data_IF_040460253787
#
_entry.id   IF_040460253787
#
_cell.length_a   1.000
_cell.length_b   1.000
_cell.length_c   1.000
_cell.angle_alpha   90.00
_cell.angle_beta   90.00
_cell.angle_gamma   90.00
#
_symmetry.space_group_name_H-M   'P 1'
#
loop_
_entity.id
_entity.type
_entity.pdbx_description
1 polymer ?
#
# COMPACT_ATOMS: atom_id res chain seq x y z
N UNK A 1 8.93 -26.81 25.52
CA UNK A 1 8.84 -25.42 25.98
C UNK A 1 10.07 -24.66 26.11
N UNK A 2 11.27 -25.00 26.07
CA UNK A 2 12.60 -24.00 26.08
C UNK A 2 13.07 -23.91 24.78
N UNK A 3 12.80 -25.13 23.46
CA UNK A 3 12.96 -25.17 22.25
C UNK A 3 11.82 -23.73 21.78
N UNK A 4 10.89 -24.13 21.64
CA UNK A 4 9.74 -23.36 21.59
C UNK A 4 9.77 -21.57 21.52
N UNK A 5 10.17 -21.09 22.96
CA UNK A 5 10.77 -20.24 23.33
C UNK A 5 12.06 -19.72 22.49
N UNK A 6 13.37 -20.40 22.08
CA UNK A 6 14.43 -20.30 21.57
C UNK A 6 13.95 -19.87 20.17
N UNK A 7 13.18 -20.58 19.77
CA UNK A 7 12.70 -20.62 17.61
C UNK A 7 11.91 -18.95 17.68
N UNK A 8 10.97 -18.71 18.58
CA UNK A 8 10.25 -17.89 18.60
C UNK A 8 11.54 -16.02 18.85
N UNK A 9 12.35 -16.35 19.42
CA UNK A 9 13.35 -15.19 19.65
C UNK A 9 14.38 -14.87 18.18
N UNK A 10 14.79 -15.92 17.70
CA UNK A 10 15.28 -16.09 16.03
C UNK A 10 14.92 -15.13 15.45
N UNK A 11 13.38 -15.55 15.29
CA UNK A 11 12.28 -15.23 14.28
C UNK A 11 12.14 -13.70 14.56
N UNK A 12 11.92 -13.06 15.68
CA UNK A 12 11.95 -11.66 15.46
C UNK A 12 12.75 -10.74 15.49
N UNK A 13 14.12 -11.06 15.78
CA UNK A 13 14.83 -10.35 15.18
C UNK A 13 15.22 -10.50 13.80
N UNK A 14 15.05 -11.53 13.30
CA UNK A 14 14.99 -11.20 11.18
C UNK A 14 13.86 -11.05 11.15
N UNK A 15 12.79 -10.63 11.55
CA UNK A 15 11.56 -10.30 11.14
C UNK A 15 11.34 -8.60 10.67
N UNK A 16 12.42 -7.82 12.02
CA UNK A 16 12.23 -5.97 11.35
C UNK A 16 13.75 -6.22 9.99
N UNK A 17 14.43 -7.12 10.11
CA UNK A 17 15.25 -7.11 8.96
C UNK A 17 14.76 -7.26 7.86
N UNK A 18 14.14 -8.43 7.45
CA UNK A 18 13.27 -9.03 6.10
C UNK A 18 12.26 -7.99 5.79
N UNK A 19 11.06 -7.18 7.01
CA UNK A 19 10.62 -5.97 6.89
C UNK A 19 11.32 -4.77 6.19
N UNK A 20 12.87 -4.36 6.30
CA UNK A 20 13.63 -3.20 5.62
C UNK A 20 13.72 -4.01 4.36
N UNK A 21 14.34 -5.02 3.99
CA UNK A 21 14.44 -5.64 3.00
C UNK A 21 13.32 -5.59 1.72
N UNK A 22 12.33 -6.19 2.22
CA UNK A 22 10.94 -6.48 1.42
C UNK A 22 10.37 -4.49 1.11
N UNK A 23 10.17 -3.67 2.06
CA UNK A 23 10.64 -2.38 1.82
C UNK A 23 11.43 -1.51 0.61
N UNK A 24 12.58 -1.83 0.89
CA UNK A 24 13.36 -1.64 0.06
C UNK A 24 13.25 -1.79 -1.24
N UNK A 25 12.82 -3.58 -1.48
CA UNK A 25 12.23 -3.59 -2.70
C UNK A 25 11.13 -3.18 -3.41
N UNK A 26 10.09 -3.30 -2.24
CA UNK A 26 9.11 -2.36 -2.82
C UNK A 26 9.05 -1.12 -3.39
N UNK A 27 10.10 -0.38 -2.73
CA UNK A 27 10.22 1.30 -2.77
C UNK A 27 10.74 0.97 -4.83
N UNK A 28 11.75 0.34 -4.55
CA UNK A 28 12.28 0.30 -5.75
C UNK A 28 11.36 -0.32 -7.32
N UNK A 29 10.84 -1.66 -6.78
CA UNK A 29 9.94 -2.25 -8.19
C UNK A 29 8.46 -1.85 -8.29
N UNK A 30 8.49 -0.73 -6.83
CA UNK A 30 7.14 -0.46 -7.02
C UNK A 30 7.30 0.85 -7.54
N UNK A 31 8.16 2.18 -7.55
CA UNK A 31 8.46 3.15 -7.89
C UNK A 31 9.15 3.01 -9.61
N UNK A 32 9.77 1.96 -9.74
CA UNK A 32 9.71 1.68 -11.12
C UNK A 32 8.62 1.31 -12.16
N UNK A 33 7.82 0.94 -11.75
CA UNK A 33 6.62 0.22 -12.43
C UNK A 33 5.54 1.49 -12.29
N UNK A 34 5.61 2.45 -11.10
CA UNK A 34 4.48 3.70 -11.62
C UNK A 34 5.50 4.50 -11.98
N UNK A 35 6.56 4.83 -12.55
CA UNK A 35 6.88 5.15 -13.31
C UNK A 35 7.28 5.48 -14.81
N UNK A 36 7.60 3.96 -15.07
CA UNK A 36 7.27 3.18 -15.91
C UNK A 36 5.96 3.57 -17.09
N UNK A 37 4.45 3.27 -15.91
CA UNK A 37 3.35 3.66 -16.18
C UNK A 37 3.02 4.79 -16.46
N UNK A 38 3.59 5.91 -15.25
CA UNK A 38 3.28 7.23 -15.77
C UNK A 38 3.63 8.09 -16.97
N UNK A 39 4.95 7.94 -17.46
CA UNK A 39 5.72 7.97 -18.48
C UNK A 39 4.77 7.30 -19.79
N UNK A 40 4.87 5.82 -19.58
CA UNK A 40 4.34 5.26 -20.37
C UNK A 40 2.82 5.39 -21.36
N UNK A 41 2.10 5.93 -20.31
CA UNK A 41 0.53 6.22 -20.24
C UNK A 41 -0.09 6.92 -21.89
N UNK A 42 1.33 7.66 -22.69
CA UNK A 42 0.68 8.14 -23.76
C UNK A 42 0.98 6.85 -24.63
N UNK A 43 2.06 6.30 -24.60
CA UNK A 43 2.14 5.29 -25.38
C UNK A 43 1.38 4.18 -25.94
N UNK A 44 0.72 3.84 -24.41
CA UNK A 44 -0.17 3.00 -24.23
C UNK A 44 -1.47 3.53 -25.02
N UNK A 45 -1.64 4.43 -24.52
CA UNK A 45 -3.13 5.09 -25.42
C UNK A 45 -3.06 5.15 -26.89
N UNK A 46 -1.52 5.72 -27.66
CA UNK A 46 -1.47 5.64 -28.93
C UNK A 46 -1.47 4.48 -29.65
N UNK A 47 -1.02 4.01 -29.00
CA UNK A 47 -0.06 1.74 -29.57
C UNK A 47 -1.64 0.96 -28.78
N UNK A 48 -1.79 0.86 -28.12
CA UNK A 48 -3.29 -0.05 -27.56
C UNK A 48 -4.76 0.70 -27.72
N UNK A 49 -5.02 2.08 -27.57
CA UNK A 49 -5.91 2.09 -27.82
C UNK A 49 -6.58 3.72 -28.50
N UNK A 50 -5.82 3.81 -30.15
CA UNK A 50 -5.85 4.34 -30.59
C UNK A 50 -7.08 5.07 -31.12
N UNK A 51 -8.09 4.86 -30.90
CA UNK A 51 -9.78 5.15 -30.74
C UNK A 51 -10.39 5.64 -29.36
N UNK A 52 -9.89 5.93 -28.50
CA UNK A 52 -10.05 6.28 -27.46
C UNK A 52 -9.26 7.45 -27.27
N UNK A 53 -9.62 8.60 -27.27
CA UNK A 53 -8.80 9.71 -26.64
C UNK A 53 -8.84 9.85 -24.81
N UNK A 54 -7.63 10.39 -24.61
CA UNK A 54 -7.41 10.66 -23.01
C UNK A 54 -7.39 9.37 -22.05
N UNK A 55 -7.69 7.99 -22.31
CA UNK A 55 -6.93 6.85 -21.66
C UNK A 55 -5.27 7.31 -20.80
N UNK A 56 -4.82 8.24 -20.93
CA UNK A 56 -3.54 8.59 -20.43
C UNK A 56 -4.05 9.24 -19.25
N UNK A 57 -5.12 9.60 -19.32
CA UNK A 57 -5.02 10.49 -17.87
C UNK A 57 -5.35 9.76 -16.84
N UNK A 58 -6.51 8.36 -16.83
CA UNK A 58 -6.71 7.99 -15.74
C UNK A 58 -5.25 6.47 -15.72
N UNK A 59 -5.16 6.98 -16.42
CA UNK A 59 -3.41 5.65 -15.99
C UNK A 59 -2.23 6.32 -15.40
N UNK A 60 -2.13 7.79 -15.67
CA UNK A 60 -1.58 8.36 -14.89
C UNK A 60 -1.94 8.86 -13.68
N UNK A 61 -3.17 8.84 -13.08
CA UNK A 61 -3.66 9.21 -11.72
C UNK A 61 -3.28 7.55 -11.08
N UNK A 62 -3.21 6.41 -11.88
CA UNK A 62 -3.11 5.18 -11.44
C UNK A 62 -1.79 4.75 -11.02
N UNK A 63 -0.49 5.56 -11.91
CA UNK A 63 0.64 5.33 -11.94
C UNK A 63 0.91 5.63 -10.06
N UNK A 64 0.86 6.40 -9.32
CA UNK A 64 1.40 6.64 -7.94
C UNK A 64 0.28 5.45 -7.60
N UNK A 65 -1.05 4.99 -7.18
CA UNK A 65 -1.36 3.65 -6.68
C UNK A 65 -0.72 2.58 -6.72
N UNK A 66 0.10 2.24 -7.64
CA UNK A 66 0.84 1.29 -7.88
C UNK A 66 1.98 1.24 -6.78
N UNK A 67 2.73 2.49 -6.47
CA UNK A 67 3.28 2.23 -5.30
C UNK A 67 2.99 2.05 -4.08
N UNK A 68 1.89 3.00 -3.60
CA UNK A 68 1.16 2.90 -2.70
C UNK A 68 0.94 1.60 -2.35
N UNK A 69 0.50 0.69 -3.01
CA UNK A 69 -0.09 -0.80 -2.66
C UNK A 69 1.54 -1.82 -2.71
N UNK A 70 2.34 -1.17 -3.35
CA UNK A 70 3.59 -2.18 -3.34
C UNK A 70 4.15 -2.17 -1.59
N UNK A 71 3.52 -0.46 -0.77
CA UNK A 71 4.38 -0.49 -0.09
C UNK A 71 3.40 -1.33 1.10
N UNK A 72 1.95 -1.37 0.88
CA UNK A 72 0.93 -1.32 1.80
C UNK A 72 1.23 -2.72 1.68
N UNK A 73 1.35 -3.71 0.60
CA UNK A 73 1.27 -5.12 0.65
C UNK A 73 2.68 -5.55 1.33
N UNK A 74 3.56 -4.75 1.53
CA UNK A 74 4.92 -5.13 2.50
C UNK A 74 4.42 -5.13 4.42
N UNK A 75 3.75 -4.13 4.33
CA UNK A 75 2.86 -3.89 5.64
C UNK A 75 1.94 -4.75 6.27
N UNK A 76 1.04 -5.25 5.43
CA UNK A 76 0.23 -6.63 5.58
C UNK A 76 0.96 -7.74 5.53
N UNK A 77 1.28 -8.24 4.93
CA UNK A 77 2.82 -9.21 4.97
C UNK A 77 3.10 -9.25 6.23
N UNK A 78 3.85 -8.14 6.45
CA UNK A 78 4.47 -8.08 8.13
C UNK A 78 3.69 -8.29 9.01
N UNK A 79 2.47 -8.08 9.14
CA UNK A 79 1.31 -8.29 10.09
C UNK A 79 0.87 -9.89 10.29
N UNK A 80 0.60 -10.48 8.53
CA UNK A 80 0.27 -11.47 8.37
C UNK A 80 0.97 -12.57 8.66
N UNK A 81 2.56 -12.34 8.35
CA UNK A 81 3.87 -13.10 8.90
C UNK A 81 3.54 -13.33 10.72
N UNK A 82 3.19 -12.23 11.26
CA UNK A 82 2.94 -12.17 12.91
C UNK A 82 2.02 -13.13 13.20
N UNK A 83 1.14 -13.30 12.62
CA UNK A 83 -0.23 -13.76 12.76
C UNK A 83 -1.12 -13.40 13.41
N UNK A 84 -1.27 -11.98 12.89
CA UNK A 84 -1.94 -10.61 13.25
C UNK A 84 -2.63 -10.37 12.36
N UNK A 85 -3.81 -11.01 12.02
CA UNK A 85 -4.55 -10.32 10.55
C UNK A 85 -5.27 -9.27 11.41
N UNK A 86 -5.94 -8.85 12.17
CA UNK A 86 -6.57 -7.65 12.37
C UNK A 86 -6.60 -6.11 12.11
N UNK A 87 -4.83 -6.11 11.77
CA UNK A 87 -4.92 -4.82 11.45
C UNK A 87 -5.11 -4.69 9.35
N UNK A 88 -4.52 -5.94 9.21
CA UNK A 88 -4.49 -6.00 7.78
C UNK A 88 -6.37 -6.36 7.55
N UNK A 89 -7.17 -6.97 8.01
CA UNK A 89 -8.45 -6.50 7.97
C UNK A 89 -9.17 -5.71 7.95
N UNK A 90 -8.68 -4.81 8.83
CA UNK A 90 -9.13 -3.37 9.14
C UNK A 90 -8.80 -2.10 8.15
N UNK A 91 -7.38 -2.42 7.87
CA UNK A 91 -7.19 -1.44 6.42
C UNK A 91 -7.74 -1.96 5.37
N UNK A 92 -8.31 -3.22 4.84
CA UNK A 92 -8.96 -3.40 3.59
C UNK A 92 -10.42 -2.67 3.58
N UNK A 93 -11.16 -2.87 5.28
CA UNK A 93 -12.65 -2.20 4.86
C UNK A 93 -12.09 -0.84 4.88
N UNK A 94 -11.59 -0.15 5.66
CA UNK A 94 -10.99 1.46 5.18
C UNK A 94 -10.81 1.49 4.14
N UNK A 95 -10.00 1.32 3.49
CA UNK A 95 -9.59 1.36 1.91
C UNK A 95 -10.80 1.20 0.75
N UNK A 96 -11.97 0.09 1.01
CA UNK A 96 -13.40 0.30 0.70
C UNK A 96 -13.71 0.87 0.60
N UNK A 97 -13.88 1.58 1.76
CA UNK A 97 -15.31 2.71 2.40
C UNK A 97 -14.58 4.23 1.78
N UNK A 98 -13.14 4.49 1.95
CA UNK A 98 -12.33 5.16 1.37
C UNK A 98 -12.44 5.60 0.14
N UNK A 99 -12.24 4.03 -0.67
CA UNK A 99 -12.92 4.08 -2.13
C UNK A 99 -14.09 4.48 -2.90
N UNK A 100 -15.09 3.66 -2.49
CA UNK A 100 -16.42 3.85 -2.82
C UNK A 100 -16.61 5.28 -2.54
N UNK A 101 -16.67 5.94 -1.39
CA UNK A 101 -16.86 7.14 -1.53
C UNK A 101 -16.16 8.51 -2.08
N UNK A 102 -15.05 8.27 -2.62
CA UNK A 102 -13.87 9.11 -3.38
C UNK A 102 -14.24 8.79 -4.71
N UNK A 103 -14.24 7.47 -4.89
CA UNK A 103 -14.62 7.33 -6.33
C UNK A 103 -15.72 7.73 -7.07
N UNK A 104 -16.62 7.50 -6.21
CA UNK A 104 -18.05 7.98 -7.02
C UNK A 104 -18.20 9.79 -6.89
N UNK A 105 -17.47 10.46 -5.80
CA UNK A 105 -17.89 11.66 -5.61
C UNK A 105 -16.38 12.63 -6.74
N UNK A 106 -15.73 11.52 -6.43
CA UNK A 106 -14.70 12.04 -7.35
C UNK A 106 -14.72 12.40 -8.98
N UNK A 107 -15.27 10.91 -9.61
CA UNK A 107 -15.79 11.17 -10.73
C UNK A 107 -17.06 11.83 -11.42
N UNK A 108 -18.03 12.08 -10.21
CA UNK A 108 -18.89 13.20 -10.51
C UNK A 108 -18.62 14.28 -10.61
N UNK A 109 -17.45 14.89 -9.65
CA UNK A 109 -16.92 16.08 -9.94
C UNK A 109 -16.13 16.84 -11.34
N UNK A 110 -15.43 15.51 -11.58
CA UNK A 110 -14.59 15.39 -12.67
C UNK A 110 -15.42 15.37 -13.59
N UNK A 111 -16.64 14.55 -14.16
CA UNK A 111 -17.63 14.64 -14.92
C UNK A 111 -17.88 16.14 -15.10
N UNK A 112 -18.45 16.27 -14.20
CA UNK A 112 -19.17 17.43 -14.11
C UNK A 112 -18.27 19.29 -14.65
N UNK A 113 -17.32 19.01 -14.08
CA UNK A 113 -16.23 20.00 -14.42
C UNK A 113 -15.86 20.16 -15.91
N UNK A 114 -15.62 19.02 -16.76
CA UNK A 114 -15.46 18.80 -17.62
C UNK A 114 -16.64 17.87 -18.74
N UNK A 115 -17.55 18.55 -18.36
CA UNK A 115 -19.10 17.85 -19.44
C UNK A 115 -18.67 18.98 -21.05
N UNK A 116 -18.43 19.39 -21.05
CA UNK A 116 -18.21 20.25 -22.52
C UNK A 116 -16.71 19.19 -23.33
N UNK A 117 -16.20 18.52 -22.95
CA UNK A 117 -15.02 17.93 -23.50
C UNK A 117 -15.06 16.57 -24.07
N UNK A 118 -15.02 16.63 -24.98
CA UNK A 118 -14.65 15.15 -25.60
C UNK A 118 -14.07 14.19 -25.02
N UNK A 119 -12.98 14.24 -23.66
CA UNK A 119 -12.25 13.11 -23.04
C UNK A 119 -13.66 12.96 -21.43
N UNK A 120 -14.67 13.63 -21.49
CA UNK A 120 -15.47 13.49 -20.21
C UNK A 120 -16.01 12.06 -19.18
N UNK A 121 -15.62 11.09 -20.48
CA UNK A 121 -15.59 9.92 -19.90
C UNK A 121 -14.20 9.27 -19.30
N UNK A 122 -12.90 9.80 -19.74
CA UNK A 122 -11.52 9.52 -19.32
C UNK A 122 -11.52 10.38 -18.00
N UNK A 123 -12.16 11.67 -17.72
CA UNK A 123 -12.04 11.71 -16.25
C UNK A 123 -12.60 11.48 -15.37
N UNK A 124 -14.33 11.35 -15.68
CA UNK A 124 -14.59 10.24 -14.99
C UNK A 124 -13.68 9.18 -14.75
N UNK A 125 -13.39 8.75 -15.20
CA UNK A 125 -12.24 7.10 -14.91
C UNK A 125 -11.07 7.70 -14.33
N UNK A 126 -10.72 8.98 -14.48
CA UNK A 126 -9.67 9.34 -13.32
C UNK A 126 -10.04 9.46 -12.16
N UNK A 127 -11.17 10.11 -11.90
CA UNK A 127 -11.84 10.03 -10.42
C UNK A 127 -11.80 8.44 -10.08
N UNK A 128 -12.68 8.01 -10.75
CA UNK A 128 -12.61 6.35 -10.13
C UNK A 128 -11.38 5.78 -9.46
N UNK A 129 -9.99 5.93 -10.21
CA UNK A 129 -8.82 5.61 -10.18
C UNK A 129 -8.26 6.35 -9.08
N UNK A 130 -8.61 7.70 -8.86
CA UNK A 130 -8.39 8.70 -7.62
C UNK A 130 -8.67 8.21 -6.61
N UNK A 131 -9.94 7.56 -6.20
CA UNK A 131 -10.71 6.89 -5.55
C UNK A 131 -9.63 5.64 -4.59
N UNK A 132 -9.52 5.12 -6.02
CA UNK A 132 -8.48 3.82 -5.13
C UNK A 132 -7.18 4.29 -4.87
N UNK A 133 -6.57 4.93 -5.34
CA UNK A 133 -5.32 6.15 -4.81
C UNK A 133 -5.07 6.02 -3.79
N UNK A 134 -6.42 7.11 -2.88
CA UNK A 134 -6.54 7.58 -1.63
C UNK A 134 -7.14 6.58 -0.70
N UNK A 135 -7.71 5.56 -1.27
CA UNK A 135 -8.57 3.98 -0.22
C UNK A 135 -7.53 3.58 0.24
N UNK A 136 -6.24 3.32 -1.04
CA UNK A 136 -5.14 2.92 -0.57
C UNK A 136 -3.87 3.64 -0.27
N UNK A 137 -3.87 4.78 -0.31
CA UNK A 137 -3.25 5.83 1.06
C UNK A 137 -3.26 5.56 2.73
N UNK A 138 -4.86 5.71 2.09
CA UNK A 138 -5.85 5.89 3.71
C UNK A 138 -5.57 4.20 4.34
N UNK A 139 -5.44 3.64 4.09
CA UNK A 139 -5.23 2.00 4.27
C UNK A 139 -3.34 1.90 4.96
N UNK A 140 -2.85 2.51 3.99
CA UNK A 140 -1.08 2.51 4.15
C UNK A 140 -1.19 3.47 5.88
N UNK A 141 -1.54 4.25 6.06
CA UNK A 141 -1.25 5.11 6.25
C UNK A 141 -1.84 4.69 8.23
N UNK A 142 -3.05 3.85 7.75
CA UNK A 142 -3.61 3.37 9.05
C UNK A 142 -2.22 2.12 9.42
N UNK A 143 -2.22 1.29 8.59
CA UNK A 143 -0.86 0.13 9.24
C UNK A 143 0.07 0.74 9.37
N UNK A 144 0.90 1.72 8.74
CA UNK A 144 2.17 2.26 9.35
C UNK A 144 1.74 2.82 10.83
N UNK A 145 0.91 3.63 11.33
CA UNK A 145 0.49 4.25 12.42
C UNK A 145 0.21 2.91 13.93
N UNK A 146 -0.35 1.79 13.16
CA UNK A 146 -0.27 0.51 14.03
C UNK A 146 0.73 0.34 14.17
N UNK A 147 1.92 -0.02 13.00
CA UNK A 147 2.97 -0.32 12.60
C UNK A 147 3.71 0.46 14.06
N UNK A 148 4.06 2.11 13.83
CA UNK A 148 4.44 2.57 14.52
C UNK A 148 4.03 2.31 16.10
N UNK A 149 2.70 2.01 16.51
CA UNK A 149 2.40 2.05 17.82
C UNK A 149 2.97 0.77 18.55
N UNK A 150 3.02 -0.33 17.20
CA UNK A 150 3.61 -1.51 17.72
C UNK A 150 5.04 -1.90 18.37
N UNK A 151 5.85 -1.17 17.39
CA UNK A 151 7.08 -0.87 17.99
C UNK A 151 7.94 -0.93 18.80
N UNK A 152 7.46 0.22 19.44
CA UNK A 152 8.14 0.19 20.71
C UNK A 152 7.64 -1.10 21.96
N UNK A 153 5.98 -1.55 21.76
CA UNK A 153 6.33 -2.85 22.50
C UNK A 153 7.13 -3.95 22.69
N UNK A 154 7.28 -4.31 20.91
CA UNK A 154 7.98 -4.85 20.52
C UNK A 154 9.63 -4.83 21.01
N UNK A 155 10.29 -3.29 20.78
CA UNK A 155 11.40 -3.32 21.57
C UNK A 155 11.66 -3.46 22.88
N UNK A 156 10.18 -3.22 23.99
CA UNK A 156 10.41 -3.78 25.46
C UNK A 156 10.22 -5.11 25.36
N UNK A 157 9.75 -6.06 24.84
CA UNK A 157 10.08 -7.04 24.65
C UNK A 157 11.06 -8.05 24.27
N UNK A 158 11.56 -7.33 23.29
CA UNK A 158 13.05 -7.53 23.16
C UNK A 158 14.06 -7.53 23.95
N UNK A 159 14.12 -6.13 24.82
CA UNK A 159 15.15 -5.61 25.96
C UNK A 159 14.84 -7.02 27.50
N UNK A 160 13.71 -7.49 27.59
CA UNK A 160 13.16 -7.70 28.81
C UNK A 160 13.57 -10.01 28.31
N UNK A 161 13.76 -10.38 27.18
CA UNK A 161 14.15 -11.46 27.05
C UNK A 161 15.72 -11.84 26.36
N UNK A 162 16.64 -10.65 26.90
CA UNK A 162 18.09 -10.73 26.75
C UNK A 162 18.58 -10.55 28.33
N UNK A 163 17.65 -10.36 29.01
CA UNK A 163 17.89 -10.07 30.47
C UNK A 163 17.41 -11.29 31.55
N UNK A 164 16.52 -12.02 30.59
CA UNK A 164 16.09 -13.94 31.21
C UNK A 164 17.15 -14.36 30.40
N UNK A 165 17.87 -14.10 29.73
CA UNK A 165 18.89 -15.28 29.03
C UNK A 165 20.30 -15.30 30.15
N UNK A 166 20.57 -13.74 30.64
CA UNK A 166 22.02 -13.79 31.71
C UNK A 166 21.90 -14.29 32.99
N UNK A 167 20.75 -14.75 33.52
CA UNK A 167 20.53 -14.90 34.91
C UNK A 167 20.48 -16.88 35.14
N UNK A 168 20.89 -17.67 33.68
CA UNK A 168 20.86 -18.97 33.45
C UNK A 168 22.35 -19.57 33.19
N UNK A 169 23.28 -19.25 33.79
CA UNK A 169 24.81 -19.69 33.57
C UNK A 169 25.52 -19.34 35.06
#
# INVERSE_FOLDING_TARGET
KMIYERKEKRENKNTGRILKVALRFAIISGGAFALILFFGAGVIEHTIYPEYSGVQIPLRVLAPTIFIVALLGVFRGFFQGKRTMIPTAVSQIIEQVVNAIVSVAASYLFMKWNADSLQQAAWGAAGGTLGTCLGAASALLLVMFVYWLYRPVQAKLEKKDVTAVSYTH
#
